data_IF_121507893000
#
_entry.id   IF_121507893000
#
_cell.length_a   1.000
_cell.length_b   1.000
_cell.length_c   1.000
_cell.angle_alpha   90.00
_cell.angle_beta   90.00
_cell.angle_gamma   90.00
#
_symmetry.space_group_name_H-M   'P 1'
#
loop_
_entity.id
_entity.type
_entity.pdbx_description
1 polymer ?
#
# COMPACT_ATOMS: atom_id res chain seq x y z
N UNK A 1 8.74 1.36 13.81
CA UNK A 1 8.90 -0.26 13.09
C UNK A 1 9.71 -0.79 12.16
N UNK A 2 10.07 -1.91 12.10
CA UNK A 2 10.76 -2.46 11.10
C UNK A 2 10.17 -2.89 10.39
N UNK A 3 9.29 -3.04 9.68
CA UNK A 3 8.53 -3.50 8.12
C UNK A 3 8.06 -2.58 7.82
N UNK A 4 7.69 -2.95 6.48
CA UNK A 4 6.74 -1.64 5.65
C UNK A 4 5.78 -2.71 4.86
N UNK A 5 4.99 -2.61 4.60
CA UNK A 5 3.77 -3.12 3.56
C UNK A 5 3.78 -2.13 2.22
N UNK A 6 3.96 -1.73 1.53
CA UNK A 6 3.88 -1.26 0.37
C UNK A 6 2.76 -1.59 -0.17
N UNK A 7 2.01 -0.44 -0.93
CA UNK A 7 0.83 -0.85 -1.68
C UNK A 7 1.19 0.21 -2.96
N UNK A 8 1.47 -0.26 -4.44
CA UNK A 8 1.41 0.59 -5.12
C UNK A 8 0.54 0.27 -6.46
N UNK A 9 -0.33 1.55 -6.43
CA UNK A 9 -1.70 1.55 -7.22
C UNK A 9 -1.59 2.50 -8.30
N UNK A 10 -1.27 1.03 -9.57
CA UNK A 10 -1.68 1.94 -10.75
C UNK A 10 -2.81 1.67 -11.23
N UNK A 11 -2.76 2.22 -12.76
CA UNK A 11 -3.79 2.27 -13.62
C UNK A 11 -4.08 0.51 -13.89
N UNK A 12 -2.54 0.24 -14.68
CA UNK A 12 -2.51 -1.47 -15.44
C UNK A 12 -2.30 -2.03 -14.15
N UNK A 13 -1.59 -1.94 -13.18
CA UNK A 13 -0.84 -2.98 -12.73
C UNK A 13 -0.37 -2.39 -11.15
N UNK A 14 -1.12 -3.08 -10.25
CA UNK A 14 -0.84 -2.56 -8.91
C UNK A 14 -0.35 -3.79 -7.90
N UNK A 15 0.44 -3.75 -6.54
CA UNK A 15 1.50 -4.36 -6.11
C UNK A 15 1.10 -4.33 -4.63
N UNK A 16 1.77 -4.82 -4.09
CA UNK A 16 2.09 -4.82 -2.80
C UNK A 16 3.32 -5.58 -2.31
N UNK A 17 4.47 -4.84 -1.41
CA UNK A 17 5.50 -5.54 -1.26
C UNK A 17 5.75 -5.08 0.37
N UNK A 18 6.70 -6.26 0.67
CA UNK A 18 6.86 -6.07 1.99
C UNK A 18 8.54 -5.35 2.10
N UNK A 19 8.97 -4.18 2.83
CA UNK A 19 10.01 -4.00 2.92
C UNK A 19 10.52 -3.62 4.00
N UNK A 20 11.98 -3.53 4.27
CA UNK A 20 12.79 -3.17 5.77
C UNK A 20 13.28 -1.83 5.73
N UNK A 21 13.15 -0.90 5.66
CA UNK A 21 14.33 -0.11 5.82
C UNK A 21 15.00 0.16 6.67
N UNK A 22 16.33 0.46 5.69
CA UNK A 22 17.37 0.64 6.62
C UNK A 22 17.88 1.87 6.97
N UNK A 23 19.11 2.44 7.40
CA UNK A 23 19.70 3.76 7.62
C UNK A 23 20.11 4.36 6.39
N UNK A 24 20.45 3.68 4.94
CA UNK A 24 20.62 4.08 4.17
C UNK A 24 19.65 3.67 2.77
N UNK A 25 19.43 2.94 3.07
CA UNK A 25 18.88 1.42 1.94
C UNK A 25 17.23 0.89 2.18
N UNK A 26 16.44 1.05 1.43
CA UNK A 26 15.62 -0.33 1.60
C UNK A 26 15.76 -1.33 1.42
N UNK A 27 15.51 -2.54 2.12
CA UNK A 27 15.71 -3.50 1.38
C UNK A 27 14.41 -4.34 1.24
N UNK A 28 13.93 -4.86 -0.13
CA UNK A 28 12.77 -5.52 -0.31
C UNK A 28 12.91 -6.92 -0.24
N UNK A 29 11.76 -7.46 0.62
CA UNK A 29 11.44 -8.84 0.55
C UNK A 29 10.60 -9.66 -0.01
N UNK A 30 9.76 -9.20 -0.20
CA UNK A 30 8.56 -9.74 -0.98
C UNK A 30 8.04 -8.73 -2.12
N UNK A 31 7.49 -8.89 -3.34
CA UNK A 31 6.60 -8.44 -4.38
C UNK A 31 5.53 -9.26 -4.83
N UNK A 32 4.36 -8.93 -5.28
CA UNK A 32 3.21 -9.54 -6.14
C UNK A 32 2.72 -8.65 -6.08
N UNK A 33 2.55 -8.36 -7.85
CA UNK A 33 1.95 -7.65 -8.84
C UNK A 33 0.11 -8.13 -9.05
N UNK A 34 -0.47 -7.39 -9.51
CA UNK A 34 -1.10 -8.17 -10.01
C UNK A 34 -2.14 -7.13 -11.35
N UNK A 35 -2.91 -7.39 -11.78
CA UNK A 35 -3.63 -6.40 -13.10
C UNK A 35 -4.77 -5.56 -12.19
N UNK A 36 -4.93 -4.72 -12.10
CA UNK A 36 -5.45 -3.29 -11.54
C UNK A 36 -7.23 -3.67 -12.44
N UNK A 37 -7.83 -4.73 -12.11
CA UNK A 37 -8.79 -5.09 -13.12
C UNK A 37 -10.05 -5.49 -11.98
N UNK A 38 -11.16 -5.03 -12.27
CA UNK A 38 -12.21 -5.28 -11.51
C UNK A 38 -12.48 -3.80 -10.38
N UNK A 39 -13.46 -3.83 -9.06
CA UNK A 39 -13.78 -2.92 -8.47
C UNK A 39 -12.38 -2.75 -7.42
N UNK A 40 -12.40 -1.28 -6.63
CA UNK A 40 -11.12 -1.08 -5.87
C UNK A 40 -11.31 -2.09 -4.80
N UNK A 41 -12.16 -2.39 -4.29
CA UNK A 41 -12.74 -3.77 -3.46
C UNK A 41 -11.78 -4.81 -3.83
N UNK A 42 -12.22 -5.65 -4.74
CA UNK A 42 -11.39 -6.93 -5.70
C UNK A 42 -10.00 -6.47 -5.77
N UNK A 43 -9.66 -5.23 -5.77
CA UNK A 43 -8.29 -5.12 -5.89
C UNK A 43 -7.61 -5.10 -4.69
N UNK A 44 -7.99 -4.13 -4.39
CA UNK A 44 -7.45 -3.71 -2.59
C UNK A 44 -7.12 -4.89 -1.56
N UNK A 45 -8.88 -5.17 -2.01
CA UNK A 45 -8.72 -6.92 -0.83
C UNK A 45 -7.41 -8.59 -1.46
N UNK A 46 -7.45 -8.32 -2.66
CA UNK A 46 -6.57 -9.43 -3.35
C UNK A 46 -5.33 -8.91 -2.69
N UNK A 47 -4.61 -7.35 -2.67
CA UNK A 47 -3.36 -6.69 -2.40
C UNK A 47 -3.76 -6.87 -0.92
N UNK A 48 -4.11 -6.88 -0.56
CA UNK A 48 -4.41 -7.39 1.22
C UNK A 48 -3.97 -8.37 1.73
N UNK A 49 -4.58 -9.77 1.02
CA UNK A 49 -4.63 -11.04 1.08
C UNK A 49 -2.96 -11.11 0.97
N UNK A 50 -2.41 -10.86 0.31
CA UNK A 50 -1.13 -11.24 -0.08
C UNK A 50 -0.01 -10.66 0.66
N UNK A 51 -0.13 -8.94 1.04
CA UNK A 51 0.50 -8.86 2.07
C UNK A 51 0.78 -9.64 3.75
N UNK A 52 -1.06 -10.11 4.11
CA UNK A 52 -1.28 -10.47 4.89
C UNK A 52 0.02 -11.62 4.90
N UNK A 53 -0.18 -12.42 3.70
CA UNK A 53 0.49 -14.31 3.57
C UNK A 53 2.21 -13.59 3.56
N UNK A 54 2.89 -12.41 3.15
CA UNK A 54 4.15 -12.03 3.50
C UNK A 54 4.56 -11.89 4.61
N UNK A 55 3.85 -11.17 5.59
CA UNK A 55 3.79 -11.06 7.25
C UNK A 55 3.65 -12.23 8.05
N UNK A 56 2.89 -13.15 7.71
CA UNK A 56 2.94 -14.49 8.22
C UNK A 56 4.00 -15.24 7.54
N UNK A 57 4.38 -15.50 6.10
CA UNK A 57 5.54 -16.02 5.92
C UNK A 57 6.72 -15.80 6.48
N UNK A 58 7.05 -14.39 6.61
CA UNK A 58 8.03 -14.21 7.41
C UNK A 58 8.04 -14.00 8.77
N UNK A 59 7.02 -14.38 9.34
CA UNK A 59 6.87 -13.96 10.84
C UNK A 59 7.31 -12.92 11.52
N UNK A 60 6.21 -12.10 10.90
CA UNK A 60 6.48 -10.40 10.87
C UNK A 60 4.84 -10.47 11.91
N UNK A 61 5.45 -9.65 13.34
CA UNK A 61 3.75 -9.19 13.69
C UNK A 61 3.27 -7.79 13.51
N UNK A 62 1.92 -7.53 13.02
CA UNK A 62 1.14 -6.32 12.74
C UNK A 62 2.18 -5.06 13.43
N UNK A 63 2.52 -5.26 14.81
CA UNK A 63 3.28 -4.19 15.73
C UNK A 63 4.22 -3.31 14.89
N UNK A 64 5.18 -4.91 14.14
CA UNK A 64 6.20 -4.57 13.56
C UNK A 64 6.02 -3.70 12.19
N UNK A 65 4.95 -3.66 11.92
CA UNK A 65 4.84 -2.94 10.48
C UNK A 65 3.86 -2.27 10.37
N UNK A 66 4.05 -1.04 9.04
CA UNK A 66 2.93 0.05 8.82
C UNK A 66 2.81 -0.24 7.39
N UNK A 67 1.59 0.25 6.94
CA UNK A 67 1.26 0.37 5.47
C UNK A 67 1.40 2.06 4.88
N UNK A 68 2.01 1.77 3.67
CA UNK A 68 2.54 3.15 2.79
C UNK A 68 1.70 2.81 1.48
N UNK A 69 1.19 3.39 0.87
CA UNK A 69 0.62 3.24 0.02
C UNK A 69 0.49 4.34 -0.87
N UNK A 70 0.53 4.36 -2.26
CA UNK A 70 1.34 5.21 -3.32
C UNK A 70 0.39 4.91 -4.37
N UNK A 71 -0.41 6.18 -4.91
CA UNK A 71 -1.18 6.36 -5.95
C UNK A 71 -1.07 7.72 -6.60
N UNK A 72 -1.38 7.43 -7.68
CA UNK A 72 -0.98 8.80 -8.83
C UNK A 72 -2.48 9.76 -8.59
N UNK A 73 -2.56 10.61 -8.17
CA UNK A 73 -3.48 11.60 -8.11
C UNK A 73 -4.78 11.88 -9.06
N UNK A 74 -6.28 12.24 -8.65
CA UNK A 74 -5.96 13.06 -7.50
C UNK A 74 -6.30 12.64 -6.58
N UNK A 75 -5.28 12.79 -5.17
CA UNK A 75 -5.81 12.09 -4.32
C UNK A 75 -5.75 13.19 -2.58
N UNK A 76 -6.52 12.81 -1.54
CA UNK A 76 -6.44 13.63 -0.34
C UNK A 76 -5.80 13.01 0.79
N UNK A 77 -4.14 13.12 0.79
CA UNK A 77 -3.53 12.24 1.68
C UNK A 77 -4.12 12.56 3.38
N UNK A 78 -4.67 13.85 3.66
CA UNK A 78 -4.88 13.65 5.26
C UNK A 78 -6.03 13.10 5.62
N UNK A 79 -7.06 12.75 4.19
CA UNK A 79 -8.61 11.96 4.84
C UNK A 79 -8.06 10.45 4.23
N UNK A 80 -6.92 10.40 3.72
CA UNK A 80 -6.74 9.06 2.96
C UNK A 80 -7.45 8.36 2.04
N UNK A 81 -8.11 9.23 1.09
CA UNK A 81 -8.94 8.77 0.11
C UNK A 81 -8.42 9.32 -1.56
N UNK A 82 -8.86 8.23 -2.02
CA UNK A 82 -8.30 8.38 -3.70
C UNK A 82 -9.37 9.34 -4.06
N UNK A 83 -8.97 10.17 -4.86
CA UNK A 83 -10.54 11.07 -5.77
C UNK A 83 -10.62 11.32 -7.13
N UNK A 84 -10.74 10.00 -7.57
CA UNK A 84 -11.08 9.88 -9.04
C UNK A 84 -9.89 9.63 -10.01
N UNK A 85 -8.77 9.23 -10.14
CA UNK A 85 -8.03 8.84 -11.05
C UNK A 85 -8.42 8.55 -12.23
N UNK A 86 -7.73 9.54 -13.45
CA UNK A 86 -8.20 9.64 -14.48
C UNK A 86 -8.15 7.65 -15.39
N UNK A 87 -6.60 7.37 -14.59
CA UNK A 87 -6.32 6.13 -14.78
C UNK A 87 -6.55 4.65 -13.85
N UNK A 88 -7.65 5.67 -12.79
CA UNK A 88 -8.34 4.02 -12.25
C UNK A 88 -10.31 4.47 -12.22
N UNK A 89 -10.35 3.78 -13.49
CA UNK A 89 -11.94 3.95 -13.33
C UNK A 89 -13.34 3.79 -12.55
N UNK A 90 -13.47 4.10 -12.16
CA UNK A 90 -14.62 3.31 -10.93
C UNK A 90 -14.21 3.44 -9.56
N UNK A 91 -13.43 4.15 -9.36
CA UNK A 91 -12.51 4.36 -7.78
C UNK A 91 -12.39 5.65 -7.53
N UNK A 92 -13.80 6.53 -7.44
CA UNK A 92 -14.34 7.40 -6.95
C UNK A 92 -14.30 7.69 -5.49
N UNK A 93 -13.97 8.32 -4.70
CA UNK A 93 -13.40 8.44 -3.06
C UNK A 93 -13.53 7.49 -2.67
N UNK A 94 -12.66 6.38 -3.22
CA UNK A 94 -12.07 5.54 -2.30
C UNK A 94 -11.16 5.64 -0.79
N UNK A 95 -12.16 5.55 -0.11
CA UNK A 95 -11.33 5.38 1.21
C UNK A 95 -10.30 4.22 1.66
N UNK A 96 -8.96 4.00 0.67
CA UNK A 96 -7.82 3.63 0.63
C UNK A 96 -6.84 3.40 2.23
N UNK A 97 -6.90 4.14 3.25
CA UNK A 97 -6.68 4.22 4.09
C UNK A 97 -7.08 3.36 4.89
N UNK A 98 -8.51 3.81 5.47
CA UNK A 98 -9.25 3.68 6.44
C UNK A 98 -9.79 1.93 5.91
N UNK A 99 -9.70 1.87 4.87
CA UNK A 99 -10.16 0.33 4.13
C UNK A 99 -8.81 -0.77 4.71
N UNK A 100 -7.55 -0.08 4.66
CA UNK A 100 -6.25 -1.06 4.69
C UNK A 100 -6.00 -1.32 5.92
N UNK A 101 -6.53 -0.23 6.67
CA UNK A 101 -5.91 -0.14 8.00
C UNK A 101 -7.00 -1.30 9.10
N UNK A 102 -8.17 -1.20 8.66
CA UNK A 102 -9.31 -2.02 8.82
C UNK A 102 -9.05 -4.12 8.90
N UNK A 103 -8.58 -3.72 7.13
CA UNK A 103 -8.57 -5.05 7.10
C UNK A 103 -7.21 -5.51 7.21
N UNK A 104 -6.22 -4.73 7.46
CA UNK A 104 -4.98 -5.65 8.18
C UNK A 104 -4.60 -5.03 9.79
N UNK A 105 -5.54 -4.22 10.41
CA UNK A 105 -5.01 -3.84 11.77
C UNK A 105 -3.66 -3.37 11.90
N UNK A 106 -3.30 -2.45 10.76
CA UNK A 106 -2.15 -1.69 11.15
C UNK A 106 -1.63 0.01 10.80
N UNK A 107 -1.37 1.29 11.02
CA UNK A 107 -1.32 1.81 10.50
C UNK A 107 -1.05 2.53 9.13
N UNK A 108 -1.69 3.15 8.34
CA UNK A 108 -1.50 3.22 6.77
C UNK A 108 -1.49 4.80 6.47
N UNK A 109 -0.73 5.08 5.52
CA UNK A 109 -0.33 6.58 5.25
C UNK A 109 -0.80 6.45 3.40
N UNK A 110 -1.16 7.52 3.10
CA UNK A 110 -1.58 7.72 1.40
C UNK A 110 -0.36 8.86 1.28
N UNK A 111 0.39 8.74 0.03
CA UNK A 111 1.11 9.27 -0.83
C UNK A 111 1.01 9.60 -2.13
N UNK A 112 1.04 10.87 -2.83
CA UNK A 112 0.76 10.95 -4.28
C UNK A 112 1.85 10.31 -4.69
N UNK A 113 1.84 9.60 -5.83
CA UNK A 113 3.05 9.11 -6.51
C UNK A 113 4.04 8.30 -6.05
N UNK A 114 4.49 7.49 -6.68
CA UNK A 114 5.02 5.99 -6.11
C UNK A 114 6.59 6.33 -6.33
N UNK A 115 7.01 6.31 -5.36
CA UNK A 115 8.53 5.73 -5.53
C UNK A 115 9.03 5.18 -4.77
N UNK A 116 10.13 4.77 -4.57
CA UNK A 116 10.83 4.40 -3.00
C UNK A 116 11.21 5.59 -2.41
N UNK A 117 10.31 6.60 -2.72
CA UNK A 117 10.46 7.96 -1.65
C UNK A 117 9.28 7.84 -0.44
N UNK A 118 8.48 7.12 -0.87
CA UNK A 118 6.99 6.78 -0.01
C UNK A 118 7.22 6.19 1.08
N UNK A 119 8.27 5.12 0.86
CA UNK A 119 8.72 3.94 1.49
C UNK A 119 9.71 4.84 2.68
N UNK A 120 10.39 5.53 2.23
CA UNK A 120 12.01 6.18 2.68
C UNK A 120 10.95 7.11 3.71
N UNK A 121 9.85 8.02 3.72
CA UNK A 121 9.53 8.54 4.65
C UNK A 121 8.88 8.22 6.07
N UNK A 122 8.52 6.54 5.92
CA UNK A 122 8.34 5.97 7.03
C UNK A 122 9.29 5.61 7.87
N UNK A 123 10.73 5.81 7.29
CA UNK A 123 11.55 5.48 8.33
C UNK A 123 11.81 6.69 9.76
N UNK A 124 10.93 7.62 9.59
CA UNK A 124 10.87 8.75 10.38
C UNK A 124 9.65 8.91 10.79
#
# INVERSE_FOLDING_TARGET
MKYVLGFDIGGTKSAVLLARPGKENVEFLERKAIPTHGTWKEVLGCLADKGKAFLESHQISGKECCIGISCGGPLDSERGVILSPPNLPGWDQVPIVSYLEQRLDMDARLKNDADACALAEWRY
#
